data_IF_946847420304
#
_entry.id   IF_946847420304
#
_cell.length_a   1.000
_cell.length_b   1.000
_cell.length_c   1.000
_cell.angle_alpha   90.00
_cell.angle_beta   90.00
_cell.angle_gamma   90.00
#
_symmetry.space_group_name_H-M   'P 1'
#
loop_
_entity.id
_entity.type
_entity.pdbx_description
1 polymer ?
#
# COMPACT_ATOMS: atom_id res chain seq x y z
N UNK A 1 25.10 -1.01 -15.30
CA UNK A 1 23.93 -2.58 -15.01
C UNK A 1 24.99 -2.64 -13.69
N UNK A 2 26.02 -2.76 -13.42
CA UNK A 2 26.85 -3.35 -11.79
C UNK A 2 26.14 -2.53 -10.60
N UNK A 3 26.14 -0.94 -10.90
CA UNK A 3 25.44 -0.53 -9.52
C UNK A 3 24.10 -0.42 -9.30
N UNK A 4 23.40 -0.67 -10.34
CA UNK A 4 21.67 -1.10 -10.20
C UNK A 4 21.87 -2.74 -9.49
N UNK A 5 22.57 -3.94 -9.97
CA UNK A 5 22.37 -4.73 -9.59
C UNK A 5 22.96 -4.75 -7.89
N UNK A 6 23.93 -3.77 -7.68
CA UNK A 6 24.64 -4.36 -5.74
C UNK A 6 23.51 -3.14 -5.09
N UNK A 7 22.83 -2.19 -6.02
CA UNK A 7 21.41 -0.89 -5.18
C UNK A 7 20.89 -2.24 -4.67
N UNK A 8 20.26 -2.91 -6.10
CA UNK A 8 18.97 -3.97 -5.83
C UNK A 8 19.20 -5.21 -4.59
N UNK A 9 20.17 -5.74 -4.58
CA UNK A 9 20.67 -6.90 -3.55
C UNK A 9 20.57 -6.13 -2.29
N UNK A 10 21.37 -4.91 -1.82
CA UNK A 10 21.13 -4.00 -0.44
C UNK A 10 19.92 -4.00 -0.31
N UNK A 11 18.59 -3.36 -1.48
CA UNK A 11 17.38 -3.16 -0.86
C UNK A 11 16.49 -4.08 -0.30
N UNK A 12 17.36 -5.53 -1.07
CA UNK A 12 16.40 -7.06 -0.63
C UNK A 12 16.58 -7.23 0.72
N UNK A 13 17.95 -6.60 1.65
CA UNK A 13 18.07 -6.76 2.89
C UNK A 13 17.22 -6.05 3.65
N UNK A 14 16.67 -4.77 3.08
CA UNK A 14 15.75 -3.96 3.83
C UNK A 14 14.33 -4.54 4.52
N UNK A 15 14.12 -5.44 4.98
CA UNK A 15 13.50 -5.98 5.34
C UNK A 15 12.08 -5.49 6.64
N UNK A 16 11.33 -4.76 6.62
CA UNK A 16 9.97 -4.28 7.82
C UNK A 16 9.41 -5.17 8.16
N UNK A 17 10.03 -6.35 9.16
CA UNK A 17 9.45 -7.02 9.63
C UNK A 17 9.36 -7.96 10.91
N UNK A 18 9.24 -6.60 11.93
CA UNK A 18 9.61 -7.09 13.29
C UNK A 18 8.61 -5.84 13.86
N UNK A 19 7.60 -5.44 13.24
CA UNK A 19 6.22 -5.02 13.44
C UNK A 19 5.78 -5.08 15.06
N UNK A 20 5.03 -5.32 15.58
CA UNK A 20 4.23 -5.34 16.61
C UNK A 20 3.32 -6.46 16.22
N UNK A 21 2.15 -5.95 15.39
CA UNK A 21 1.79 -7.40 14.90
C UNK A 21 2.28 -8.63 13.91
N UNK A 22 3.53 -8.24 13.22
CA UNK A 22 3.51 -9.56 12.79
C UNK A 22 4.53 -10.28 14.09
N UNK A 23 5.31 -9.82 15.36
CA UNK A 23 5.36 -10.71 16.50
C UNK A 23 4.33 -11.32 17.25
N UNK A 24 2.95 -10.46 17.45
CA UNK A 24 1.94 -10.33 17.56
C UNK A 24 1.42 -11.89 16.96
N UNK A 25 1.49 -12.07 15.57
CA UNK A 25 1.34 -13.14 14.66
C UNK A 25 1.97 -14.39 14.62
N UNK A 26 3.11 -14.17 15.39
CA UNK A 26 3.94 -15.38 15.54
C UNK A 26 3.84 -15.84 17.45
N UNK A 27 2.69 -15.70 17.90
CA UNK A 27 2.21 -15.85 19.39
C UNK A 27 2.64 -15.02 20.56
N UNK A 28 3.18 -14.01 20.08
CA UNK A 28 3.89 -13.23 21.18
C UNK A 28 2.50 -12.32 21.70
N UNK A 29 2.01 -12.37 23.18
CA UNK A 29 0.61 -12.17 23.25
C UNK A 29 0.61 -10.66 23.70
N UNK A 30 1.30 -10.32 24.38
CA UNK A 30 2.09 -8.87 25.22
C UNK A 30 2.33 -7.75 24.37
N UNK A 31 2.90 -8.16 23.17
CA UNK A 31 3.83 -6.92 22.30
C UNK A 31 2.44 -6.00 21.92
N UNK A 32 0.85 -6.03 21.55
CA UNK A 32 -0.04 -5.07 20.89
C UNK A 32 -0.78 -4.95 22.46
N UNK A 33 -0.93 -3.38 22.37
CA UNK A 33 -2.01 -2.94 23.36
C UNK A 33 -3.55 -3.60 22.76
N UNK A 34 -4.20 -3.34 23.36
CA UNK A 34 -6.09 -4.10 23.09
C UNK A 34 -6.56 -3.12 21.98
N UNK A 35 -6.54 -1.70 22.26
CA UNK A 35 -6.86 -1.31 21.02
C UNK A 35 -6.17 -1.67 19.55
N UNK A 36 -4.64 -1.95 19.38
CA UNK A 36 -4.07 -2.55 18.37
C UNK A 36 -4.62 -3.52 17.70
N UNK A 37 -4.83 -4.68 18.93
CA UNK A 37 -5.45 -6.14 18.39
C UNK A 37 -7.24 -5.83 18.19
N UNK A 38 -7.90 -4.78 18.27
CA UNK A 38 -9.15 -4.38 17.97
C UNK A 38 -9.36 -4.02 16.70
N UNK A 39 -8.21 -3.39 16.55
CA UNK A 39 -8.07 -2.50 15.24
C UNK A 39 -7.65 -3.51 14.38
N UNK A 40 -6.55 -4.42 14.20
CA UNK A 40 -6.47 -5.56 13.64
C UNK A 40 -7.64 -6.26 13.02
N UNK A 41 -8.57 -7.04 14.40
CA UNK A 41 -9.74 -7.60 14.07
C UNK A 41 -10.76 -6.83 13.12
N UNK A 42 -11.02 -5.46 12.94
CA UNK A 42 -11.55 -4.90 12.46
C UNK A 42 -11.17 -4.69 10.94
N UNK A 43 -9.93 -4.52 10.94
CA UNK A 43 -9.10 -4.55 9.27
C UNK A 43 -9.04 -5.73 8.65
N UNK A 44 -9.25 -6.98 9.14
CA UNK A 44 -9.74 -8.61 8.27
C UNK A 44 -10.84 -9.15 8.75
N UNK A 45 -11.58 -8.33 9.36
CA UNK A 45 -12.82 -8.52 8.98
C UNK A 45 -14.02 -7.56 8.21
N UNK A 46 -14.80 -6.99 9.28
CA UNK A 46 -16.15 -6.36 8.66
C UNK A 46 -15.82 -5.07 7.76
N UNK A 47 -14.58 -4.60 8.14
CA UNK A 47 -14.24 -2.80 7.58
C UNK A 47 -13.65 -3.46 5.98
N UNK A 48 -13.54 -5.08 5.91
CA UNK A 48 -13.12 -5.07 4.24
C UNK A 48 -11.26 -4.87 3.94
N UNK A 49 -10.38 -3.84 4.86
CA UNK A 49 -9.76 -3.80 4.07
C UNK A 49 -8.71 -5.06 4.02
N UNK A 50 -8.98 -6.00 4.50
CA UNK A 50 -8.02 -6.94 4.03
C UNK A 50 -8.35 -7.59 2.34
N UNK A 51 -9.21 -7.36 1.64
CA UNK A 51 -10.07 -7.73 0.56
C UNK A 51 -8.95 -6.69 -0.43
N UNK A 52 -8.36 -6.02 -0.14
CA UNK A 52 -7.36 -5.34 -0.94
C UNK A 52 -5.65 -5.23 -0.50
N UNK A 53 -5.72 -4.95 1.07
CA UNK A 53 -4.40 -4.55 2.00
C UNK A 53 -4.28 -6.15 2.54
N UNK A 54 -3.44 -7.01 1.66
CA UNK A 54 -3.06 -8.84 1.98
C UNK A 54 -2.00 -9.23 1.90
N UNK A 55 -1.73 -10.31 2.50
CA UNK A 55 -0.01 -10.91 2.29
C UNK A 55 0.36 -10.13 3.56
N UNK A 56 1.69 -10.78 3.62
CA UNK A 56 3.20 -10.27 4.32
C UNK A 56 3.57 -8.82 4.52
N UNK A 57 3.21 -7.93 3.42
CA UNK A 57 3.68 -6.47 3.36
C UNK A 57 1.97 -5.92 3.43
N UNK A 58 1.11 -6.67 3.72
CA UNK A 58 -0.39 -5.91 3.40
C UNK A 58 -1.00 -4.72 2.33
N UNK A 59 -0.22 -5.18 1.33
CA UNK A 59 -0.19 -4.75 -0.35
C UNK A 59 -1.07 -5.93 -1.55
N UNK A 60 -1.57 -5.41 -2.65
CA UNK A 60 -1.31 -6.62 -3.60
C UNK A 60 -0.38 -5.83 -4.81
N UNK A 61 -0.69 -6.64 -5.94
CA UNK A 61 -0.32 -6.21 -7.62
C UNK A 61 -1.75 -5.96 -8.13
N UNK A 62 -2.78 -5.28 -7.62
CA UNK A 62 -3.95 -4.83 -8.04
C UNK A 62 -3.87 -3.36 -8.30
N UNK A 63 -4.84 -3.30 -8.50
CA UNK A 63 -4.89 -1.45 -9.32
C UNK A 63 -5.93 -1.49 -8.84
N UNK A 64 -6.59 0.10 -8.35
CA UNK A 64 -7.92 0.28 -7.69
C UNK A 64 -7.78 1.72 -8.00
N UNK A 65 -9.17 2.22 -8.16
CA UNK A 65 -9.50 3.94 -8.63
C UNK A 65 -10.45 3.80 -7.52
N UNK A 66 -9.91 4.10 -5.93
CA UNK A 66 -10.83 4.72 -4.40
C UNK A 66 -10.59 5.93 -4.07
N UNK A 67 -11.35 6.92 -4.43
CA UNK A 67 -11.44 8.58 -4.17
C UNK A 67 -9.97 9.49 -4.05
N UNK A 68 -9.69 8.75 -5.67
CA UNK A 68 -8.36 9.45 -5.74
C UNK A 68 -8.15 10.59 -7.43
N UNK A 69 -9.40 10.59 -7.30
CA UNK A 69 -9.43 11.28 -8.78
C UNK A 69 -9.32 13.12 -8.40
N UNK A 70 -9.36 13.59 -7.27
CA UNK A 70 -9.10 14.81 -6.71
C UNK A 70 -8.23 15.12 -5.77
N UNK A 71 -6.92 14.15 -5.80
CA UNK A 71 -5.70 14.12 -5.11
C UNK A 71 -5.03 15.33 -5.21
N UNK A 72 -5.41 16.08 -6.43
CA UNK A 72 -4.25 17.33 -6.16
C UNK A 72 -5.09 18.50 -5.41
N UNK A 73 -6.43 18.36 -5.10
CA UNK A 73 -6.99 19.20 -4.54
C UNK A 73 -6.81 18.80 -3.01
N UNK A 74 -6.87 17.93 -2.50
CA UNK A 74 -6.91 17.56 -1.06
C UNK A 74 -5.04 17.48 -0.39
N UNK A 75 -3.96 17.96 -1.29
CA UNK A 75 -3.07 17.84 -0.87
C UNK A 75 -2.35 16.45 -0.89
N UNK A 76 -2.95 15.58 -1.72
CA UNK A 76 -2.42 13.68 -1.68
C UNK A 76 -1.55 14.00 -2.95
N UNK A 77 -1.36 14.78 -3.57
CA UNK A 77 -0.17 15.28 -4.47
C UNK A 77 0.01 16.51 -4.92
N UNK A 78 1.18 17.30 -4.60
CA UNK A 78 1.45 18.34 -5.07
C UNK A 78 1.48 18.59 -6.73
N UNK A 79 0.33 18.44 -7.41
CA UNK A 79 0.51 18.30 -8.45
C UNK A 79 -0.62 19.65 -8.76
N UNK A 80 -0.69 19.51 -9.97
CA UNK A 80 -2.04 20.43 -10.98
C UNK A 80 -3.10 19.32 -11.37
N UNK A 81 -4.41 20.10 -12.05
CA UNK A 81 -5.57 18.88 -12.31
C UNK A 81 -5.02 18.10 -13.18
N UNK A 82 -4.18 18.69 -14.11
CA UNK A 82 -4.17 17.94 -15.65
C UNK A 82 -2.51 17.41 -15.21
N UNK A 83 -2.19 17.14 -14.35
CA UNK A 83 -0.86 16.01 -14.00
C UNK A 83 -1.12 14.67 -14.59
N UNK A 84 0.06 14.10 -15.42
CA UNK A 84 -0.16 12.89 -15.57
C UNK A 84 -0.27 12.12 -14.61
N UNK A 85 0.56 12.42 -13.61
CA UNK A 85 0.39 11.50 -12.13
C UNK A 85 -0.92 11.14 -11.47
N UNK A 86 -1.63 12.02 -11.80
CA UNK A 86 -2.79 12.21 -10.78
C UNK A 86 -3.83 10.99 -12.04
N UNK A 87 -3.66 10.43 -12.71
CA UNK A 87 -4.30 9.35 -13.63
C UNK A 87 -3.46 7.82 -13.11
N UNK A 88 -2.33 7.90 -12.41
CA UNK A 88 -2.17 7.07 -11.90
C UNK A 88 -2.08 5.71 -13.24
N UNK A 89 -2.15 4.57 -13.06
CA UNK A 89 -1.20 3.32 -14.22
C UNK A 89 -2.49 3.84 -15.49
N UNK A 90 -3.31 5.03 -15.70
CA UNK A 90 -4.13 5.50 -16.92
C UNK A 90 -3.04 6.07 -17.34
N UNK A 91 -2.06 6.54 -16.88
CA UNK A 91 -0.82 7.98 -17.40
C UNK A 91 -0.05 7.26 -18.02
N UNK A 92 0.53 5.60 -17.55
CA UNK A 92 0.98 5.04 -17.80
C UNK A 92 0.84 4.36 -19.29
N UNK A 93 -0.81 3.22 -18.91
CA UNK A 93 -1.04 2.27 -20.01
C UNK A 93 -1.66 3.61 -21.28
N UNK A 94 -2.16 4.37 -20.80
CA UNK A 94 -3.27 5.39 -21.64
C UNK A 94 -4.34 4.31 -21.72
N UNK A 95 -5.08 3.47 -20.91
CA UNK A 95 -6.32 3.31 -21.79
C UNK A 95 -7.08 3.53 -20.41
N UNK A 96 -8.47 3.80 -20.90
CA UNK A 96 -9.48 4.77 -20.29
C UNK A 96 -10.06 3.68 -18.73
N UNK A 97 -10.32 2.84 -19.05
CA UNK A 97 -10.27 1.59 -17.83
C UNK A 97 -9.07 1.70 -16.66
N UNK A 98 -7.78 1.96 -16.92
CA UNK A 98 -7.39 2.32 -15.66
C UNK A 98 -6.58 3.45 -15.67
N UNK A 99 -7.26 4.96 -15.83
CA UNK A 99 -7.41 6.25 -15.41
C UNK A 99 -7.63 5.98 -13.74
N UNK A 100 -6.68 6.52 -12.89
CA UNK A 100 -7.03 7.14 -11.75
C UNK A 100 -6.85 5.63 -10.82
N UNK A 101 -6.58 4.84 -11.56
CA UNK A 101 -6.20 3.64 -10.97
C UNK A 101 -4.63 3.79 -10.24
N UNK A 102 -4.43 2.97 -8.35
CA UNK A 102 -3.40 3.42 -8.06
C UNK A 102 -3.14 1.97 -7.35
N UNK A 103 -1.80 1.54 -7.41
CA UNK A 103 -1.26 -0.13 -6.91
C UNK A 103 -2.11 0.00 -5.09
N UNK A 104 -2.54 -1.11 -4.53
CA UNK A 104 -2.51 -0.83 -3.34
C UNK A 104 -1.68 -1.72 -2.51
#
# INVERSE_FOLDING_TARGET
>A
LTASFALSAYLRTLLANEAPFQRWLKGEQNVMSEPEKRGAMLFFSKAGCYRCHKGGSLNSVEFHALGVHDLYETGGFNTGPDDIRNFGRGGFTQRQEDMFKFKV
#
